data_IF_607208488398
#
_entry.id   IF_607208488398
#
_cell.length_a   1.000
_cell.length_b   1.000
_cell.length_c   1.000
_cell.angle_alpha   90.00
_cell.angle_beta   90.00
_cell.angle_gamma   90.00
#
_symmetry.space_group_name_H-M   'P 1'
#
loop_
_entity.id
_entity.type
_entity.pdbx_description
1 polymer ?
#
# COMPACT_ATOMS: atom_id res chain seq x y z
N UNK A 1 23.16 4.43 8.06
CA UNK A 1 22.57 5.00 6.41
C UNK A 1 21.15 5.59 7.40
N UNK A 2 21.20 6.46 7.01
CA UNK A 2 19.62 7.25 7.28
C UNK A 2 18.34 6.45 6.69
N UNK A 3 17.38 7.20 7.03
CA UNK A 3 16.08 6.63 6.76
C UNK A 3 15.75 6.89 5.38
N UNK A 4 16.03 7.95 4.57
CA UNK A 4 15.96 8.02 3.00
C UNK A 4 17.32 7.32 2.14
N UNK A 5 18.02 6.88 2.74
CA UNK A 5 18.76 6.44 1.86
C UNK A 5 18.33 4.81 2.25
N UNK A 6 17.86 4.27 3.09
CA UNK A 6 17.22 2.96 3.17
C UNK A 6 16.21 3.34 2.00
N UNK A 7 15.27 4.18 2.24
CA UNK A 7 14.24 3.89 1.46
C UNK A 7 14.30 4.12 -0.17
N UNK A 8 15.65 4.99 -0.43
CA UNK A 8 15.83 5.06 -2.17
C UNK A 8 16.46 3.79 -2.62
N UNK A 9 17.31 3.49 -1.20
CA UNK A 9 17.96 2.14 -1.80
C UNK A 9 16.99 0.71 -2.28
N UNK A 10 16.06 0.38 -1.17
CA UNK A 10 15.25 -0.40 -1.16
C UNK A 10 13.83 -0.32 -1.72
N UNK A 11 13.50 1.08 -1.96
CA UNK A 11 12.04 1.23 -1.97
C UNK A 11 10.69 1.44 -1.08
N UNK A 12 10.90 0.39 -0.13
CA UNK A 12 10.35 -0.01 1.04
C UNK A 12 11.20 0.16 2.23
N UNK A 13 10.62 0.92 3.50
CA UNK A 13 11.16 0.75 5.01
C UNK A 13 9.99 0.62 5.92
N UNK A 14 10.49 0.30 6.90
CA UNK A 14 9.55 0.07 8.28
C UNK A 14 9.57 1.21 9.10
N UNK A 15 8.88 1.66 9.54
CA UNK A 15 9.37 3.11 10.48
C UNK A 15 8.29 2.87 11.92
N UNK A 16 9.02 1.66 12.88
CA UNK A 16 8.29 1.44 14.35
C UNK A 16 7.98 2.40 14.87
N UNK A 17 6.68 2.64 15.71
CA UNK A 17 5.92 3.45 16.00
C UNK A 17 6.31 5.29 16.15
N UNK A 18 5.94 5.38 14.92
CA UNK A 18 6.08 6.79 13.73
C UNK A 18 4.71 7.13 14.11
N UNK A 19 3.80 6.57 14.17
CA UNK A 19 2.49 7.31 14.93
C UNK A 19 2.33 7.08 16.27
N UNK A 20 2.05 8.53 16.99
CA UNK A 20 1.72 8.96 18.19
C UNK A 20 0.54 8.42 18.49
N UNK A 21 -0.03 7.91 19.80
CA UNK A 21 -1.86 7.09 19.64
C UNK A 21 -2.39 8.79 19.13
N UNK A 22 -1.54 9.50 19.44
CA UNK A 22 -2.96 10.57 18.88
C UNK A 22 -3.08 10.61 17.02
N UNK A 23 -2.52 10.77 16.30
CA UNK A 23 -2.10 10.24 15.07
C UNK A 23 -3.24 9.16 14.60
N UNK A 24 -2.31 7.81 15.50
CA UNK A 24 -3.36 6.85 15.49
C UNK A 24 -4.77 6.51 15.39
N UNK A 25 -5.34 7.23 16.29
CA UNK A 25 -6.74 7.66 16.62
C UNK A 25 -7.42 8.32 15.59
N UNK A 26 -6.41 9.88 14.98
CA UNK A 26 -6.99 10.66 13.60
C UNK A 26 -7.27 9.34 12.48
N UNK A 27 -6.11 8.63 11.90
CA UNK A 27 -5.88 7.76 11.07
C UNK A 27 -7.31 6.17 11.48
N UNK A 28 -7.68 6.28 12.60
CA UNK A 28 -8.83 5.39 12.68
C UNK A 28 -9.94 5.96 12.47
N UNK A 29 -10.14 7.56 12.69
CA UNK A 29 -11.33 7.94 12.91
C UNK A 29 -11.45 8.12 11.41
N UNK A 30 -10.39 8.66 10.59
CA UNK A 30 -10.76 8.56 8.82
C UNK A 30 -11.01 7.72 8.46
N UNK A 31 -10.39 6.55 8.85
CA UNK A 31 -10.70 5.25 8.22
C UNK A 31 -12.15 4.73 8.19
N UNK A 32 -12.75 4.63 9.73
CA UNK A 32 -14.14 4.46 10.14
C UNK A 32 -15.45 5.56 8.84
N UNK A 33 -14.42 6.64 9.08
CA UNK A 33 -15.67 7.21 8.02
C UNK A 33 -15.75 7.21 6.50
N UNK A 34 -14.53 6.63 5.91
CA UNK A 34 -14.47 6.10 4.82
C UNK A 34 -15.21 5.00 4.76
N UNK A 35 -15.28 3.86 5.68
CA UNK A 35 -16.18 2.50 5.76
C UNK A 35 -17.46 2.77 5.64
N UNK A 36 -18.35 3.91 6.66
CA UNK A 36 -19.16 4.53 6.37
C UNK A 36 -19.84 5.25 5.35
N UNK A 37 -19.10 6.12 4.12
CA UNK A 37 -19.29 6.66 3.46
C UNK A 37 -18.37 6.54 2.24
N UNK A 38 -18.91 5.09 1.50
CA UNK A 38 -18.78 4.60 0.63
C UNK A 38 -18.07 5.92 -0.78
N UNK A 39 -16.97 5.79 -1.59
CA UNK A 39 -16.46 6.60 -2.53
C UNK A 39 -17.07 5.82 -3.89
N UNK A 40 -16.90 6.49 -5.17
CA UNK A 40 -17.15 5.75 -6.21
C UNK A 40 -16.35 4.45 -6.58
N UNK A 41 -14.78 4.43 -5.93
CA UNK A 41 -13.87 3.63 -6.02
C UNK A 41 -14.24 2.33 -4.76
N UNK A 42 -15.37 2.58 -4.13
CA UNK A 42 -15.59 1.51 -2.91
C UNK A 42 -16.32 0.18 -3.22
N UNK A 43 -16.07 -0.69 -2.73
CA UNK A 43 -16.66 -2.10 -3.49
C UNK A 43 -15.65 -3.51 -2.92
N UNK A 44 -16.29 -4.15 -3.02
CA UNK A 44 -15.49 -5.80 -2.36
C UNK A 44 -14.50 -6.37 -3.51
N UNK A 45 -13.48 -6.69 -3.70
CA UNK A 45 -12.60 -6.96 -4.66
C UNK A 45 -13.18 -8.38 -4.96
N UNK A 46 -13.25 -9.17 -5.78
CA UNK A 46 -13.80 -10.28 -5.85
C UNK A 46 -13.07 -11.32 -5.75
N UNK A 47 -12.92 -12.54 -5.19
CA UNK A 47 -12.42 -13.48 -4.73
C UNK A 47 -13.20 -14.46 -4.31
N UNK A 48 -12.24 -15.82 -4.67
CA UNK A 48 -13.42 -17.07 -4.85
C UNK A 48 -12.83 -17.97 -2.98
N UNK A 49 -12.42 -16.78 -2.42
CA UNK A 49 -12.58 -16.88 -0.52
C UNK A 49 -14.47 -16.82 0.56
N UNK A 50 -13.84 -17.49 1.86
CA UNK A 50 -14.83 -17.45 2.52
C UNK A 50 -15.48 -15.98 2.71
N UNK A 51 -13.80 -15.29 2.91
CA UNK A 51 -13.63 -13.73 3.53
C UNK A 51 -14.02 -12.74 2.21
N UNK A 52 -14.17 -11.49 3.00
CA UNK A 52 -14.62 -10.20 2.28
C UNK A 52 -13.11 -9.42 2.27
N UNK A 53 -13.12 -9.11 0.96
CA UNK A 53 -11.90 -8.21 1.07
C UNK A 53 -12.20 -6.64 0.13
N UNK A 54 -12.89 -5.73 1.25
CA UNK A 54 -13.31 -4.38 0.59
C UNK A 54 -11.99 -3.25 0.58
N UNK A 55 -12.57 -2.73 -0.68
CA UNK A 55 -11.47 -1.14 -0.65
C UNK A 55 -12.41 -0.26 -1.10
N UNK A 56 -12.31 0.77 -0.73
CA UNK A 56 -12.43 1.75 -1.14
C UNK A 56 -10.93 2.99 -1.25
N UNK A 57 -10.52 3.88 -2.51
CA UNK A 57 -9.84 4.38 -2.81
C UNK A 57 -10.59 6.17 -3.47
N UNK A 58 -10.04 7.50 -3.36
CA UNK A 58 -9.84 8.34 -3.81
C UNK A 58 -11.11 8.97 -3.75
N UNK A 59 -11.77 8.66 -2.62
CA UNK A 59 -13.04 9.23 -2.31
C UNK A 59 -13.20 10.77 -2.67
N UNK A 60 -14.12 11.35 -3.38
CA UNK A 60 -13.65 13.24 -3.25
C UNK A 60 -14.02 13.70 -2.23
N UNK A 61 -15.04 13.21 -1.38
CA UNK A 61 -15.33 13.56 -0.04
C UNK A 61 -14.23 13.25 1.08
N UNK A 62 -13.32 12.47 1.03
CA UNK A 62 -12.41 11.77 2.32
C UNK A 62 -11.69 13.10 2.91
N UNK A 63 -11.11 13.89 2.28
CA UNK A 63 -10.25 14.89 2.43
C UNK A 63 -10.14 15.96 3.58
N UNK A 64 -11.36 16.22 4.04
CA UNK A 64 -12.13 16.92 5.40
C UNK A 64 -11.73 16.09 6.66
N UNK A 65 -12.11 14.40 6.04
CA UNK A 65 -11.90 14.05 7.03
C UNK A 65 -10.31 13.55 7.14
N UNK A 66 -9.47 13.26 6.35
CA UNK A 66 -7.87 12.69 6.47
C UNK A 66 -7.53 14.45 6.73
N UNK A 67 -7.63 15.41 6.67
CA UNK A 67 -7.03 16.68 6.74
C UNK A 67 -6.00 16.75 8.12
N UNK A 68 -6.59 16.70 9.36
CA UNK A 68 -6.00 16.91 10.59
C UNK A 68 -4.87 15.78 10.73
N UNK A 69 -4.92 14.43 10.33
CA UNK A 69 -3.72 13.30 10.29
C UNK A 69 -2.81 14.16 9.67
N UNK A 70 -3.16 14.04 7.89
CA UNK A 70 -2.21 14.91 7.03
C UNK A 70 -1.37 16.05 7.09
N UNK A 71 -2.20 16.76 8.75
CA UNK A 71 -1.48 18.09 8.95
C UNK A 71 -0.70 17.55 10.13
N UNK A 72 -1.17 16.73 11.08
CA UNK A 72 -0.59 16.00 11.98
C UNK A 72 1.52 16.13 11.78
N UNK A 73 2.00 16.50 13.28
CA UNK A 73 3.67 16.17 13.21
C UNK A 73 4.04 14.79 12.92
N UNK A 74 3.49 13.90 13.08
CA UNK A 74 4.15 12.49 12.95
C UNK A 74 4.17 12.48 11.33
N UNK A 75 3.00 12.64 10.54
CA UNK A 75 3.15 12.68 9.20
C UNK A 75 4.20 13.47 8.56
N UNK A 76 4.19 14.64 8.90
CA UNK A 76 5.25 15.82 8.80
C UNK A 76 6.74 15.37 8.97
N UNK A 77 7.03 14.41 10.23
CA UNK A 77 8.19 14.07 10.54
C UNK A 77 8.75 12.96 9.72
N UNK A 78 7.75 11.54 9.38
CA UNK A 78 8.12 10.81 8.32
C UNK A 78 8.54 11.63 7.17
N UNK A 79 7.82 12.33 6.49
CA UNK A 79 8.05 12.87 5.00
C UNK A 79 9.19 14.20 5.41
N UNK A 80 9.77 14.50 6.30
CA UNK A 80 10.79 15.38 6.47
C UNK A 80 12.35 14.00 6.57
N UNK A 81 12.07 13.06 7.10
CA UNK A 81 13.06 11.82 7.26
C UNK A 81 13.45 11.52 5.41
N UNK A 82 12.49 11.29 4.66
CA UNK A 82 12.28 10.92 3.24
C UNK A 82 12.38 11.67 2.36
N UNK A 83 12.50 12.74 2.55
CA UNK A 83 12.37 13.80 0.89
C UNK A 83 13.00 14.94 1.53
N UNK A 84 13.55 15.48 0.74
CA UNK A 84 14.04 17.20 0.47
C UNK A 84 13.21 18.33 0.09
N UNK A 85 12.62 18.65 0.32
CA UNK A 85 11.64 19.52 0.12
C UNK A 85 10.68 20.54 0.78
N UNK A 86 10.37 21.83 0.75
CA UNK A 86 9.23 22.27 1.70
C UNK A 86 8.24 21.93 1.65
N UNK A 87 7.33 21.08 0.41
CA UNK A 87 5.94 20.90 0.16
C UNK A 87 6.04 19.54 0.01
N UNK A 88 5.09 18.77 0.66
CA UNK A 88 4.29 17.19 0.17
C UNK A 88 3.09 17.27 -0.30
N UNK A 89 2.79 16.68 -1.70
CA UNK A 89 1.35 16.92 -1.87
C UNK A 89 0.57 15.28 -1.23
N UNK A 90 -0.53 15.59 -0.60
CA UNK A 90 -1.73 14.44 -0.46
C UNK A 90 -2.00 13.87 -1.69
N UNK A 91 -1.95 12.90 -2.55
CA UNK A 91 -2.84 12.72 -3.11
C UNK A 91 -4.46 11.78 -3.19
N UNK A 92 -4.47 10.75 -2.50
CA UNK A 92 -5.40 10.45 -2.31
C UNK A 92 -5.41 9.61 -0.91
N UNK A 93 -6.72 9.22 -0.27
CA UNK A 93 -6.53 8.12 0.72
C UNK A 93 -6.89 6.66 -0.07
N UNK A 94 -6.41 5.39 0.74
CA UNK A 94 -7.08 3.96 0.23
C UNK A 94 -6.91 3.26 1.30
N UNK A 95 -8.32 2.40 1.79
CA UNK A 95 -8.86 1.77 2.69
C UNK A 95 -9.06 0.29 2.24
N UNK A 96 -8.41 -0.31 3.23
CA UNK A 96 -8.97 -2.26 3.12
C UNK A 96 -9.42 -2.33 3.78
N UNK A 97 -10.46 -3.47 3.81
CA UNK A 97 -11.35 -4.24 5.15
C UNK A 97 -10.68 -5.74 4.90
N UNK A 98 -10.50 -6.65 5.35
CA UNK A 98 -10.68 -8.08 5.23
C UNK A 98 -11.19 -8.67 6.31
N UNK A 99 -12.10 -8.85 6.18
CA UNK A 99 -12.98 -9.98 7.55
C UNK A 99 -13.66 -11.46 6.85
N UNK A 100 -14.36 -11.85 8.34
CA UNK A 100 -15.04 -13.05 8.06
C UNK A 100 -14.26 -14.47 7.11
N UNK A 101 -13.25 -14.61 7.64
CA UNK A 101 -12.34 -16.04 7.53
C UNK A 101 -11.30 -15.71 6.42
N UNK A 102 -11.20 -16.93 5.75
CA UNK A 102 -10.30 -16.63 4.53
C UNK A 102 -10.11 -15.80 3.66
N UNK A 103 -9.73 -14.57 3.86
CA UNK A 103 -9.61 -13.58 2.34
C UNK A 103 -8.56 -14.15 1.06
N UNK A 104 -8.83 -13.21 -0.07
CA UNK A 104 -7.95 -13.65 -1.18
C UNK A 104 -6.49 -12.64 -1.08
N UNK A 105 -5.22 -13.25 -1.23
CA UNK A 105 -4.17 -12.94 -1.13
C UNK A 105 -3.98 -11.57 -2.15
N UNK A 106 -4.27 -10.28 -1.94
CA UNK A 106 -3.55 -9.45 -2.79
C UNK A 106 -2.42 -9.80 -3.90
N UNK A 107 -2.80 -9.78 -4.86
CA UNK A 107 -1.89 -9.97 -6.02
C UNK A 107 -0.58 -9.17 -5.72
N UNK A 108 -0.03 -9.60 -6.50
CA UNK A 108 1.71 -8.32 -7.11
C UNK A 108 1.26 -7.64 -7.94
N UNK A 109 1.81 -6.66 -7.61
CA UNK A 109 1.54 -4.97 -8.23
C UNK A 109 2.17 -4.02 -8.26
N UNK A 110 2.70 -3.06 -8.79
CA UNK A 110 2.54 -1.60 -8.72
C UNK A 110 1.77 -0.89 -8.77
N UNK A 111 1.40 0.29 -8.00
CA UNK A 111 0.29 1.03 -7.90
C UNK A 111 1.40 1.98 -8.77
N UNK A 112 2.17 2.66 -9.39
CA UNK A 112 2.60 3.74 -10.42
C UNK A 112 1.60 3.52 -11.63
N UNK A 113 1.39 2.30 -12.09
CA UNK A 113 0.31 2.15 -13.25
C UNK A 113 -0.75 2.74 -13.39
N UNK A 114 -1.44 2.97 -12.30
CA UNK A 114 -2.32 3.20 -12.20
C UNK A 114 -2.94 4.84 -11.52
N UNK A 115 -1.41 5.45 -11.32
CA UNK A 115 -1.02 6.49 -11.15
C UNK A 115 -1.42 7.91 -11.85
N UNK A 116 -1.66 9.19 -11.91
CA UNK A 116 -1.59 10.26 -12.78
C UNK A 116 0.14 11.15 -13.17
N UNK A 117 0.75 10.62 -11.86
CA UNK A 117 1.86 10.81 -11.53
C UNK A 117 3.33 9.90 -11.56
N UNK A 118 4.43 10.01 -11.90
CA UNK A 118 5.86 9.49 -11.84
C UNK A 118 6.99 10.04 -11.21
N UNK A 119 7.67 9.63 -10.91
CA UNK A 119 9.08 10.36 -10.29
C UNK A 119 9.43 9.22 -8.71
N UNK A 120 10.67 9.88 -8.17
CA UNK A 120 11.00 9.27 -7.32
C UNK A 120 11.01 9.76 -6.02
N UNK A 121 10.09 10.80 -5.83
CA UNK A 121 9.75 11.68 -4.58
C UNK A 121 8.28 11.28 -4.39
N UNK A 122 7.66 10.04 -4.28
CA UNK A 122 6.66 9.61 -3.92
C UNK A 122 6.59 8.63 -3.15
N UNK A 123 5.88 8.71 -2.05
CA UNK A 123 5.62 7.86 -0.75
C UNK A 123 4.52 7.13 -1.06
N UNK A 124 3.89 5.80 -0.32
CA UNK A 124 2.67 4.95 0.09
C UNK A 124 2.66 4.99 1.61
N UNK A 125 2.09 5.51 2.71
CA UNK A 125 2.34 5.58 4.17
C UNK A 125 1.12 4.55 3.81
N UNK A 126 1.72 3.37 4.49
CA UNK A 126 1.00 2.13 4.91
C UNK A 126 0.38 2.00 6.39
N UNK A 127 -0.79 1.98 6.95
CA UNK A 127 -1.27 1.77 8.17
C UNK A 127 -1.45 0.51 8.53
N UNK A 128 -1.40 -0.21 9.56
CA UNK A 128 -2.56 -1.41 10.34
C UNK A 128 -3.20 -0.51 11.67
N UNK A 129 -4.36 -0.87 11.50
CA UNK A 129 -4.69 -1.01 13.09
C UNK A 129 -4.91 -2.09 14.11
N UNK A 130 -4.38 -3.03 13.53
CA UNK A 130 -4.47 -4.62 13.89
C UNK A 130 -2.83 -4.67 13.99
N UNK A 131 -2.41 -5.57 15.30
CA UNK A 131 -1.09 -6.49 14.44
C UNK A 131 -1.27 -7.43 13.80
N UNK A 132 -0.14 -7.15 12.84
CA UNK A 132 -0.12 -8.48 11.92
C UNK A 132 1.22 -9.06 11.64
N UNK A 133 0.92 -10.45 11.57
CA UNK A 133 2.36 -11.15 11.58
C UNK A 133 3.09 -11.37 10.04
N UNK A 134 3.96 -11.61 9.44
CA UNK A 134 4.73 -12.29 8.43
C UNK A 134 3.78 -12.48 7.61
N UNK A 135 2.88 -13.07 7.75
CA UNK A 135 2.01 -14.45 6.97
C UNK A 135 0.99 -13.35 6.76
N UNK A 136 0.19 -12.12 7.26
CA UNK A 136 -0.64 -11.12 7.21
C UNK A 136 -0.50 -10.26 6.29
N UNK A 137 1.08 -9.50 6.48
CA UNK A 137 1.32 -8.35 6.12
C UNK A 137 1.31 -8.14 4.58
N UNK A 138 1.96 -7.09 4.66
CA UNK A 138 2.58 -6.75 2.98
C UNK A 138 3.71 -7.57 2.92
N UNK A 139 3.64 -7.85 1.62
CA UNK A 139 5.29 -8.20 1.20
C UNK A 139 5.51 -7.54 -0.12
N UNK A 140 6.98 -7.30 0.14
CA UNK A 140 7.56 -6.65 -1.07
C UNK A 140 8.82 -6.93 -1.64
N UNK A 141 8.73 -6.72 -3.25
CA UNK A 141 10.14 -7.28 -4.02
C UNK A 141 11.28 -6.30 -3.68
N UNK A 142 12.04 -6.25 -2.93
CA UNK A 142 13.05 -5.00 -2.21
C UNK A 142 13.80 -4.77 -3.64
N UNK A 143 14.20 -3.32 -4.11
CA UNK A 143 14.34 -2.52 -5.10
C UNK A 143 14.37 -2.45 -6.19
N UNK A 144 12.77 -2.94 -6.72
CA UNK A 144 12.16 -3.27 -7.79
C UNK A 144 11.28 -1.94 -7.91
N UNK A 145 11.12 -1.11 -7.05
CA UNK A 145 10.86 0.47 -7.81
C UNK A 145 11.97 1.41 -8.72
N UNK A 146 12.95 0.66 -9.42
CA UNK A 146 13.87 1.19 -10.07
C UNK A 146 13.96 0.07 -11.57
N UNK A 147 13.38 -0.64 -11.35
CA UNK A 147 13.73 -1.32 -12.62
C UNK A 147 12.76 -1.42 -13.00
N UNK A 148 12.07 -2.40 -13.66
CA UNK A 148 10.84 -2.22 -15.11
C UNK A 148 9.68 -2.07 -14.29
N UNK A 149 8.97 -1.16 -14.87
CA UNK A 149 7.11 -0.93 -14.90
C UNK A 149 6.61 -1.34 -15.42
N UNK A 150 5.90 -2.54 -15.13
CA UNK A 150 5.14 -3.29 -15.46
C UNK A 150 3.68 -3.03 -16.06
N UNK A 151 2.88 -3.78 -16.42
CA UNK A 151 1.00 -3.58 -16.65
C UNK A 151 0.42 -3.18 -15.73
N UNK A 152 -0.32 -2.19 -15.02
CA UNK A 152 -0.88 -2.86 -13.71
C UNK A 152 -1.81 -3.90 -13.86
N UNK A 153 -1.90 -4.84 -13.15
CA UNK A 153 -2.93 -5.77 -12.49
C UNK A 153 -4.56 -5.81 -12.57
N UNK A 154 -4.78 -6.52 -13.68
CA UNK A 154 -6.58 -6.42 -13.93
C UNK A 154 -6.67 -6.93 -12.46
N UNK A 155 -6.43 -7.75 -11.62
CA UNK A 155 -6.79 -8.60 -9.96
C UNK A 155 -7.66 -9.67 -11.09
N UNK A 156 -7.64 -10.25 -11.63
CA UNK A 156 -8.36 -11.69 -12.36
C UNK A 156 -8.40 -12.65 -10.79
N UNK A 157 -9.35 -13.40 -11.04
CA UNK A 157 -9.73 -14.50 -10.49
C UNK A 157 -8.26 -15.81 -10.80
N UNK A 158 -8.34 -15.62 -12.36
CA UNK A 158 -7.58 -17.04 -12.50
C UNK A 158 -5.76 -16.98 -12.98
N UNK A 159 -5.61 -15.83 -13.09
CA UNK A 159 -4.56 -15.08 -13.70
C UNK A 159 -3.58 -13.64 -12.81
N UNK A 160 -3.00 -14.17 -11.87
CA UNK A 160 -2.99 -13.11 -11.31
C UNK A 160 -1.68 -11.91 -11.41
N UNK A 161 -1.28 -12.75 -13.21
CA UNK A 161 -0.05 -11.47 -14.26
C UNK A 161 -0.93 -11.06 -15.04
N UNK A 162 -2.11 -11.08 -15.16
CA UNK A 162 -3.14 -10.32 -16.20
C UNK A 162 -2.73 -8.61 -16.01
N UNK A 163 -2.50 -8.11 -17.61
CA UNK A 163 -2.09 -6.95 -17.39
C UNK A 163 -3.29 -6.10 -17.30
N UNK A 164 -4.44 -5.02 -16.58
CA UNK A 164 -4.98 -4.24 -16.95
C UNK A 164 -5.48 -3.55 -18.44
N UNK A 165 -4.37 -2.59 -18.55
CA UNK A 165 -3.95 -1.98 -19.78
C UNK A 165 -3.54 -2.79 -21.28
N UNK A 166 -2.84 -4.09 -21.19
CA UNK A 166 -2.59 -4.85 -22.39
C UNK A 166 -2.30 -3.46 -23.24
N UNK A 167 -1.32 -2.08 -22.33
CA UNK A 167 -0.21 -1.85 -23.56
C UNK A 167 0.91 -2.24 -23.42
N UNK A 168 1.17 -2.50 -25.28
CA UNK A 168 2.70 -3.31 -25.44
C UNK A 168 3.63 -2.59 -25.23
N UNK A 169 3.44 -1.19 -24.91
CA UNK A 169 4.71 -0.67 -24.29
C UNK A 169 5.38 -1.40 -22.69
N UNK A 170 4.53 -1.91 -22.20
CA UNK A 170 4.75 -2.47 -20.62
C UNK A 170 4.37 -4.18 -20.17
N UNK A 171 5.74 -4.74 -19.91
CA UNK A 171 5.75 -5.59 -19.92
C UNK A 171 4.52 -6.65 -18.67
N UNK A 172 4.17 -7.69 -19.19
CA UNK A 172 3.29 -8.74 -18.45
C UNK A 172 3.72 -8.70 -16.94
N UNK A 173 3.37 -8.40 -15.86
CA UNK A 173 3.78 -8.76 -14.53
C UNK A 173 3.95 -10.07 -14.29
N UNK A 174 5.75 -10.69 -13.74
CA UNK A 174 6.07 -12.06 -13.64
C UNK A 174 5.36 -12.75 -12.52
N UNK A 175 5.34 -13.96 -12.67
CA UNK A 175 5.08 -14.86 -11.84
C UNK A 175 5.68 -15.00 -11.07
N UNK A 176 5.33 -13.76 -9.46
CA UNK A 176 6.26 -14.10 -8.37
C UNK A 176 6.20 -15.01 -7.81
N UNK A 177 4.51 -15.32 -7.47
CA UNK A 177 4.73 -16.90 -6.47
C UNK A 177 4.82 -17.90 -7.02
N UNK A 178 4.73 -18.14 -8.08
CA UNK A 178 5.59 -19.32 -8.71
C UNK A 178 7.08 -19.54 -8.69
N UNK A 179 7.85 -17.88 -8.24
CA UNK A 179 9.04 -17.94 -8.96
C UNK A 179 9.60 -17.61 -7.77
N UNK A 180 8.83 -17.61 -6.14
CA UNK A 180 9.39 -16.63 -5.20
C UNK A 180 11.04 -16.40 -4.87
N UNK A 181 11.76 -17.84 -4.93
CA UNK A 181 13.41 -18.01 -5.30
C UNK A 181 14.09 -16.86 -5.71
N UNK A 182 13.80 -16.29 -6.86
CA UNK A 182 14.11 -15.49 -7.98
C UNK A 182 13.77 -14.15 -7.62
N UNK A 183 13.21 -13.33 -6.45
CA UNK A 183 12.73 -13.03 -6.05
C UNK A 183 13.45 -12.00 -4.77
N UNK A 184 14.28 -10.83 -4.35
CA UNK A 184 14.00 -10.65 -2.51
C UNK A 184 13.28 -10.30 -2.16
N UNK A 185 12.19 -10.74 -1.64
CA UNK A 185 10.96 -10.67 -0.81
C UNK A 185 11.65 -10.48 0.57
N UNK A 186 10.89 -9.19 1.03
CA UNK A 186 10.81 -8.62 2.33
C UNK A 186 9.39 -8.56 2.50
N UNK A 187 9.21 -8.84 3.93
CA UNK A 187 8.21 -8.76 4.57
C UNK A 187 8.47 -7.70 6.44
N UNK A 188 7.71 -7.19 6.62
CA UNK A 188 7.23 -6.61 8.48
C UNK A 188 6.26 -7.50 8.89
N UNK A 189 6.48 -7.87 10.12
CA UNK A 189 5.93 -7.92 10.90
C UNK A 189 5.16 -6.30 11.65
N UNK A 190 3.73 -6.00 11.56
CA UNK A 190 3.31 -4.78 12.25
C UNK A 190 2.60 -4.49 13.55
N UNK A 191 2.79 -3.41 14.23
CA UNK A 191 1.47 -3.78 15.48
C UNK A 191 1.66 -1.89 15.28
N UNK A 192 0.04 -1.74 15.98
CA UNK A 192 -0.20 -0.36 15.97
C UNK A 192 0.48 1.22 15.98
N UNK A 193 0.72 1.60 15.40
CA UNK A 193 1.57 3.00 15.20
C UNK A 193 2.67 2.94 14.69
N UNK A 194 2.82 1.20 13.60
CA UNK A 194 4.11 0.99 12.97
C UNK A 194 3.95 1.85 11.80
N UNK A 195 4.69 2.42 10.80
CA UNK A 195 4.01 2.87 9.43
C UNK A 195 5.10 1.70 8.46
N UNK A 196 4.54 1.32 7.21
CA UNK A 196 5.44 0.90 6.37
C UNK A 196 5.32 1.74 5.35
N UNK A 197 6.53 2.04 4.52
CA UNK A 197 6.56 2.80 3.82
C UNK A 197 7.34 2.71 2.72
N UNK A 198 6.50 2.50 1.25
CA UNK A 198 6.74 2.22 0.41
C UNK A 198 6.87 2.90 -0.97
N UNK A 199 7.60 2.85 -2.14
CA UNK A 199 7.71 3.86 -3.23
C UNK A 199 6.47 2.87 -4.08
N UNK A 200 5.49 3.55 -4.61
CA UNK A 200 4.61 2.94 -5.72
C UNK A 200 5.24 2.23 -6.83
N UNK A 201 5.93 2.15 -7.19
CA UNK A 201 6.49 1.22 -8.04
C UNK A 201 7.34 0.18 -7.71
N UNK A 202 7.47 0.05 -6.75
CA UNK A 202 7.70 -1.29 -5.84
C UNK A 202 6.51 -2.46 -5.88
N UNK A 203 7.16 -3.26 -6.38
CA UNK A 203 6.45 -4.71 -6.57
C UNK A 203 6.22 -5.21 -5.14
N UNK A 204 4.69 -5.58 -5.19
CA UNK A 204 4.09 -5.59 -4.14
C UNK A 204 2.87 -6.52 -3.96
N UNK A 205 2.86 -7.10 -2.56
CA UNK A 205 1.00 -7.96 -2.85
C UNK A 205 0.72 -7.91 -0.93
N UNK A 206 -0.13 -8.54 -0.53
CA UNK A 206 0.11 -8.97 0.63
C UNK A 206 -0.99 -10.19 0.92
N UNK A 207 -0.62 -10.36 2.15
CA UNK A 207 -1.22 -11.82 2.55
C UNK A 207 -2.71 -11.95 2.67
N UNK A 208 -2.72 -13.54 2.51
CA UNK A 208 -4.45 -13.72 3.09
C UNK A 208 -4.80 -13.07 4.46
N UNK A 209 -5.60 -13.05 4.95
CA UNK A 209 -5.84 -12.75 6.60
C UNK A 209 -6.66 -14.73 6.45
N UNK A 210 -6.09 -15.05 7.70
CA UNK A 210 -6.50 -16.00 8.21
C UNK A 210 -7.47 -15.50 9.76
N UNK A 211 -8.39 -16.22 10.44
CA UNK A 211 -8.55 -16.54 11.61
C UNK A 211 -8.05 -15.84 12.51
#
# INVERSE_FOLDING_TARGET
MGMRELYNKNGVVLMPQALSKQSLELAYAAYEWSLAHPGPGGGNIPSKTTGTFYQDLANPDAFVNYDALIRHYDIRAILESLFIGEHAWFMYEQVFKKEGGETRRTPWHQDTPYLPVRGTDLAVLWISFGSLDLAGTLEFVERSHRDTLYDGSAFDLDDDTLGLYNDPTYPRLPDIEANRDDFNIVAFPVEPGDVVIFHPSVLHGGGPTRE
#
